data_IF_667070731015
#
_entry.id   IF_667070731015
#
_cell.length_a   1.000
_cell.length_b   1.000
_cell.length_c   1.000
_cell.angle_alpha   90.00
_cell.angle_beta   90.00
_cell.angle_gamma   90.00
#
_symmetry.space_group_name_H-M   'P 1'
#
loop_
_entity.id
_entity.type
_entity.pdbx_description
1 polymer ?
#
# COMPACT_ATOMS: atom_id res chain seq x y z
N UNK A 1 1.66 15.31 -3.22
CA UNK A 1 0.81 14.70 -2.16
C UNK A 1 1.61 14.26 -1.27
N UNK A 2 0.56 13.71 -0.02
CA UNK A 2 1.30 12.74 0.78
C UNK A 2 0.51 11.65 0.98
N UNK A 3 1.59 10.50 1.31
CA UNK A 3 1.38 9.01 1.75
C UNK A 3 0.22 8.96 2.61
N UNK A 4 -1.07 8.14 2.08
CA UNK A 4 -2.18 7.68 3.40
C UNK A 4 -2.07 5.91 3.30
N UNK A 5 -1.96 5.87 4.71
CA UNK A 5 -1.21 4.67 5.06
C UNK A 5 -2.68 3.98 4.77
N UNK A 6 -3.93 3.93 5.17
CA UNK A 6 -4.98 3.39 4.34
C UNK A 6 -5.16 3.22 3.00
N UNK A 7 -4.64 3.94 2.44
CA UNK A 7 -4.71 3.88 1.09
C UNK A 7 -3.43 2.77 0.40
N UNK A 8 -2.57 3.16 0.96
CA UNK A 8 -1.53 2.41 1.03
C UNK A 8 -1.90 0.71 0.92
N UNK A 9 -2.61 0.65 1.90
CA UNK A 9 -3.11 -1.26 2.59
C UNK A 9 -4.08 -1.45 1.57
N UNK A 10 -4.94 -0.45 1.13
CA UNK A 10 -5.99 -0.98 -0.07
C UNK A 10 -5.11 -1.00 -1.04
N UNK A 11 -4.83 -0.93 -1.80
CA UNK A 11 -3.93 -0.66 -2.87
C UNK A 11 -2.81 -2.57 -2.87
N UNK A 12 -2.58 -2.46 -1.58
CA UNK A 12 -1.65 -4.11 -1.63
C UNK A 12 -2.46 -5.15 -1.67
N UNK A 13 -3.92 -5.09 -0.46
CA UNK A 13 -4.73 -6.04 -0.68
C UNK A 13 -5.38 -6.32 -2.13
N UNK A 14 -5.59 -5.10 -2.97
CA UNK A 14 -5.90 -5.26 -4.23
C UNK A 14 -5.12 -6.24 -5.17
N UNK A 15 -4.00 -5.83 -5.53
CA UNK A 15 -3.19 -6.35 -5.95
C UNK A 15 -2.54 -7.46 -5.15
N UNK A 16 -3.25 -8.27 -4.07
CA UNK A 16 -2.89 -9.18 -3.88
C UNK A 16 -4.39 -10.76 -4.07
N UNK A 17 -5.14 -9.98 -4.60
CA UNK A 17 -5.97 -10.89 -4.98
C UNK A 17 -6.00 -10.86 -6.83
N UNK A 18 -4.71 -10.44 -7.31
CA UNK A 18 -4.53 -10.50 -8.74
C UNK A 18 -5.37 -9.59 -9.84
N UNK A 19 -4.36 -8.51 -10.25
CA UNK A 19 -5.13 -7.74 -11.31
C UNK A 19 -4.27 -8.03 -12.73
N UNK A 20 -4.80 -8.33 -13.60
CA UNK A 20 -3.70 -8.60 -15.10
C UNK A 20 -3.67 -6.77 -15.87
N UNK A 21 -4.67 -5.55 -15.27
CA UNK A 21 -4.01 -4.44 -16.07
C UNK A 21 -5.20 -3.37 -15.47
N UNK A 22 -4.78 -2.18 -15.84
CA UNK A 22 -5.50 -1.02 -14.37
C UNK A 22 -5.53 -0.22 -15.84
N UNK A 23 -6.26 0.24 -16.31
CA UNK A 23 -6.35 1.24 -17.78
C UNK A 23 -7.03 2.52 -16.78
N UNK A 24 -6.68 3.56 -16.65
CA UNK A 24 -7.29 5.02 -16.95
C UNK A 24 -7.68 6.27 -18.03
N UNK A 25 -8.76 6.15 -18.41
CA UNK A 25 -9.15 7.01 -19.81
C UNK A 25 -9.49 8.23 -19.01
N UNK A 26 -9.93 9.05 -18.23
CA UNK A 26 -9.69 9.99 -17.65
C UNK A 26 -9.53 9.77 -16.05
N UNK A 27 -8.15 10.94 -16.05
CA UNK A 27 -7.69 11.04 -14.28
C UNK A 27 -7.90 11.85 -13.25
N UNK A 28 -9.86 11.81 -12.55
CA UNK A 28 -9.70 12.51 -11.86
C UNK A 28 -8.97 12.79 -10.19
N UNK A 29 -9.40 12.82 -9.76
CA UNK A 29 -8.28 13.37 -8.51
C UNK A 29 -8.54 12.15 -7.40
N UNK A 30 -9.21 10.93 -7.56
CA UNK A 30 -9.11 9.90 -6.86
C UNK A 30 -8.54 8.97 -8.06
N UNK A 31 -8.17 9.13 -8.48
CA UNK A 31 -7.44 8.39 -10.31
C UNK A 31 -6.17 9.49 -9.55
N UNK A 32 -5.60 10.22 -9.60
CA UNK A 32 -4.53 10.97 -9.35
C UNK A 32 -3.87 10.35 -8.25
N UNK A 33 -4.83 10.38 -7.07
CA UNK A 33 -4.43 9.74 -5.38
C UNK A 33 -4.19 8.05 -5.51
N UNK A 34 -4.77 7.26 -6.41
CA UNK A 34 -4.05 6.16 -6.67
C UNK A 34 -2.65 5.82 -7.47
N UNK A 35 -3.08 6.46 -8.40
CA UNK A 35 -1.61 6.53 -9.35
C UNK A 35 0.00 7.50 -7.93
N UNK A 36 -0.45 7.71 -7.49
CA UNK A 36 0.80 8.82 -7.09
C UNK A 36 1.13 7.36 -6.04
N UNK A 37 -0.15 7.16 -5.15
CA UNK A 37 0.06 5.95 -4.20
C UNK A 37 0.70 4.15 -4.84
N UNK A 38 0.56 4.00 -6.24
CA UNK A 38 1.13 3.41 -6.71
C UNK A 38 2.53 3.53 -7.47
N UNK A 39 2.77 4.66 -7.97
CA UNK A 39 4.43 5.13 -7.79
C UNK A 39 5.21 5.04 -6.78
N UNK A 40 4.06 5.70 -5.33
CA UNK A 40 5.81 5.40 -4.27
C UNK A 40 5.87 3.90 -3.58
N UNK A 41 5.00 3.14 -4.02
CA UNK A 41 4.94 1.72 -3.61
C UNK A 41 5.87 0.86 -4.11
N UNK A 42 6.11 1.22 -5.88
CA UNK A 42 6.83 1.20 -6.34
C UNK A 42 8.15 1.37 -5.85
N UNK A 43 8.54 2.61 -6.17
CA UNK A 43 9.66 3.32 -5.27
C UNK A 43 10.50 2.30 -4.25
N UNK A 44 9.52 2.25 -2.87
CA UNK A 44 9.57 1.49 -1.97
C UNK A 44 9.62 -0.48 -2.37
N UNK A 45 9.98 -0.54 -3.31
CA UNK A 45 9.64 -2.19 -3.83
C UNK A 45 8.43 -3.19 -3.44
N UNK A 46 7.35 -2.50 -2.85
CA UNK A 46 6.33 -3.07 -2.34
C UNK A 46 5.41 -3.99 -3.78
N UNK A 47 5.39 -3.29 -5.10
CA UNK A 47 5.12 -3.00 -5.80
C UNK A 47 5.69 -3.18 -6.80
N UNK A 48 4.82 -3.75 -7.84
CA UNK A 48 5.92 -3.57 -9.67
C UNK A 48 4.86 -3.73 -10.74
N UNK A 49 5.10 -3.65 -12.12
CA UNK A 49 4.74 -3.55 -13.14
C UNK A 49 5.65 -3.37 -14.34
N UNK A 50 4.87 -4.28 -15.34
CA UNK A 50 5.96 -4.23 -16.10
C UNK A 50 6.26 -2.66 -17.20
N UNK A 51 5.12 -2.43 -17.31
CA UNK A 51 4.96 -1.19 -18.79
C UNK A 51 4.21 -0.18 -17.61
N UNK A 52 4.47 0.76 -18.17
CA UNK A 52 3.72 2.34 -17.56
C UNK A 52 3.71 3.35 -18.81
N UNK A 53 2.24 3.30 -19.88
CA UNK A 53 2.57 3.84 -20.50
C UNK A 53 1.36 5.19 -20.65
N UNK A 54 1.62 6.50 -20.34
CA UNK A 54 1.14 7.54 -20.82
C UNK A 54 0.79 8.19 -22.38
N UNK A 55 0.22 7.26 -23.37
CA UNK A 55 0.26 7.49 -24.98
C UNK A 55 -0.65 8.92 -25.09
N UNK A 56 -0.39 9.35 -26.00
CA UNK A 56 -0.82 10.41 -26.88
C UNK A 56 -2.71 10.36 -26.83
N UNK A 57 -3.11 9.68 -26.65
CA UNK A 57 -4.86 9.29 -26.30
C UNK A 57 -5.09 9.75 -24.84
N UNK A 58 -4.78 9.89 -24.07
CA UNK A 58 -4.77 10.36 -22.77
C UNK A 58 -5.12 9.69 -21.55
N UNK A 59 -4.62 8.08 -22.09
CA UNK A 59 -5.07 7.14 -21.17
C UNK A 59 -3.74 6.82 -20.56
N UNK A 60 -3.71 6.28 -19.02
CA UNK A 60 -2.65 6.23 -18.08
C UNK A 60 -2.94 4.47 -18.10
N UNK A 61 -2.34 3.95 -18.76
CA UNK A 61 -2.33 2.14 -18.02
C UNK A 61 -0.95 1.51 -17.35
N UNK A 62 -1.09 0.93 -16.39
CA UNK A 62 -0.74 -0.32 -15.85
C UNK A 62 -0.32 -2.08 -16.48
N UNK A 63 0.49 -2.35 -16.89
CA UNK A 63 0.14 -3.69 -17.24
C UNK A 63 1.23 -4.79 -16.19
N UNK A 64 0.21 -5.94 -15.73
CA UNK A 64 0.86 -6.73 -15.19
C UNK A 64 1.35 -6.36 -13.49
N UNK A 65 0.38 -5.26 -12.84
CA UNK A 65 0.58 -4.33 -11.30
C UNK A 65 0.48 -5.58 -10.35
N UNK A 66 1.53 -6.10 -9.85
CA UNK A 66 1.60 -7.34 -8.66
C UNK A 66 2.43 -6.68 -7.48
N UNK A 67 2.31 -7.43 -6.29
CA UNK A 67 3.16 -7.20 -5.22
C UNK A 67 4.79 -7.87 -5.72
N UNK A 68 5.25 -7.16 -4.92
CA UNK A 68 6.70 -7.58 -4.81
C UNK A 68 7.04 -9.04 -3.79
N UNK A 69 8.15 -9.80 -3.19
CA UNK A 69 8.51 -10.22 -2.38
C UNK A 69 7.74 -9.57 -1.23
N UNK A 70 9.04 -8.45 -0.99
CA UNK A 70 8.22 -7.73 -0.30
C UNK A 70 7.24 -6.87 0.19
N UNK A 71 6.66 -6.80 -0.91
CA UNK A 71 5.25 -6.34 -0.80
C UNK A 71 4.54 -7.41 -0.46
N UNK A 72 4.16 -8.72 -0.84
CA UNK A 72 3.71 -9.74 0.08
C UNK A 72 3.91 -9.76 1.72
N UNK A 73 5.56 -9.59 1.73
CA UNK A 73 5.84 -9.77 3.32
C UNK A 73 5.33 -8.49 4.29
N UNK A 74 4.80 -7.54 3.60
CA UNK A 74 4.89 -6.19 4.20
C UNK A 74 2.74 -6.54 4.68
N UNK A 75 2.09 -7.00 3.37
CA UNK A 75 0.97 -7.09 3.24
C UNK A 75 0.83 -8.22 4.25
N UNK A 76 1.24 -8.98 4.37
CA UNK A 76 0.51 -10.06 5.45
C UNK A 76 0.73 -9.23 6.78
N UNK A 77 1.66 -8.75 7.38
CA UNK A 77 1.75 -7.81 8.52
C UNK A 77 0.38 -7.36 8.82
N UNK A 78 -0.16 -6.63 7.89
CA UNK A 78 -1.30 -5.31 7.52
C UNK A 78 -2.96 -6.21 7.40
N UNK A 79 -2.81 -7.11 6.51
CA UNK A 79 -3.93 -7.86 6.27
C UNK A 79 -5.48 -7.84 6.46
N UNK A 80 -4.74 -8.78 7.96
CA UNK A 80 -5.47 -8.68 9.41
C UNK A 80 -6.36 -7.12 9.59
N UNK A 81 -7.62 -7.01 9.95
CA UNK A 81 -8.29 -5.63 10.15
C UNK A 81 -8.08 -5.58 11.76
N UNK A 82 -8.18 -6.60 12.64
CA UNK A 82 -7.63 -6.53 13.56
C UNK A 82 -6.64 -6.23 14.12
N UNK A 83 -5.22 -6.48 13.40
CA UNK A 83 -3.42 -6.08 13.39
C UNK A 83 -3.64 -4.63 12.87
N UNK A 84 -4.52 -4.19 12.39
CA UNK A 84 -4.11 -2.84 11.33
C UNK A 84 -5.06 -2.20 12.70
N UNK A 85 -6.06 -2.49 12.92
CA UNK A 85 -6.45 -1.67 14.02
C UNK A 85 -5.72 -1.18 15.28
N UNK A 86 -5.25 -2.01 15.39
CA UNK A 86 -4.44 -2.32 16.70
C UNK A 86 -3.19 -1.00 16.42
N UNK A 87 -2.65 -1.17 14.74
CA UNK A 87 -1.33 -0.99 14.83
C UNK A 87 -1.91 0.67 14.42
N UNK A 88 -3.13 0.94 14.17
CA UNK A 88 -3.86 2.79 13.91
C UNK A 88 -3.48 3.18 14.90
N UNK A 89 -4.60 2.16 16.05
CA UNK A 89 -4.36 3.18 17.29
C UNK A 89 -3.25 3.15 18.83
N UNK A 90 -2.27 2.30 18.35
CA UNK A 90 -0.75 2.75 19.02
C UNK A 90 -0.29 3.93 18.75
N UNK A 91 -0.27 4.27 17.29
CA UNK A 91 -0.12 5.26 16.67
C UNK A 91 -0.69 6.94 16.93
N UNK A 92 -1.79 6.41 17.25
CA UNK A 92 -2.95 7.82 17.35
C UNK A 92 -2.79 8.16 19.29
N UNK A 93 -2.55 6.87 19.80
CA UNK A 93 -2.25 7.34 21.05
C UNK A 93 -1.36 8.03 21.70
N UNK A 94 -0.42 8.09 20.61
CA UNK A 94 1.12 8.94 20.32
C UNK A 94 1.15 10.00 20.24
N UNK A 95 -0.58 10.20 19.26
CA UNK A 95 -0.29 12.10 18.70
C UNK A 95 0.04 12.01 17.55
N UNK A 96 0.04 10.92 16.85
CA UNK A 96 0.46 10.70 15.85
C UNK A 96 -0.54 10.37 14.63
N UNK A 97 -0.54 10.93 13.29
CA UNK A 97 -1.06 10.50 12.15
C UNK A 97 -0.04 9.34 11.76
N UNK A 98 -0.79 8.39 11.07
CA UNK A 98 -0.28 7.26 9.99
C UNK A 98 0.50 8.25 8.71
N UNK A 99 0.53 9.39 8.81
CA UNK A 99 1.32 10.14 7.25
C UNK A 99 2.73 10.64 8.16
N UNK A 100 2.42 10.86 9.39
CA UNK A 100 3.28 11.50 10.10
C UNK A 100 4.29 10.72 10.65
N UNK A 101 4.35 9.21 10.82
CA UNK A 101 5.09 8.17 11.11
C UNK A 101 6.26 7.44 9.72
N UNK A 102 7.77 7.36 10.06
CA UNK A 102 8.09 6.66 9.17
C UNK A 102 7.28 5.63 8.57
N UNK A 103 7.32 4.90 7.19
CA UNK A 103 6.78 3.78 7.01
C UNK A 103 7.56 2.49 7.77
N UNK A 104 9.31 2.23 8.05
CA UNK A 104 9.53 1.50 9.16
C UNK A 104 9.21 0.94 10.07
N UNK A 105 8.98 2.43 10.81
CA UNK A 105 8.08 1.87 11.73
C UNK A 105 6.73 1.81 12.19
N UNK A 106 5.92 1.94 11.04
CA UNK A 106 5.06 1.56 10.56
C UNK A 106 4.99 0.01 10.92
N UNK A 107 5.61 -0.47 10.01
CA UNK A 107 5.77 -1.85 9.85
C UNK A 107 6.32 -3.00 10.84
N UNK A 108 7.37 -2.13 11.90
CA UNK A 108 7.53 -3.19 12.82
C UNK A 108 6.70 -3.29 14.38
N UNK A 109 5.40 -2.01 13.89
CA UNK A 109 4.41 -2.02 14.70
C UNK A 109 3.26 -2.86 14.41
N UNK A 110 3.26 -3.13 13.49
CA UNK A 110 2.79 -4.05 12.50
C UNK A 110 2.95 -5.37 12.68
N UNK A 111 4.65 -5.68 12.53
CA UNK A 111 4.55 -7.07 12.70
C UNK A 111 4.49 -7.75 14.38
N UNK A 112 5.14 -6.47 15.36
CA UNK A 112 4.74 -6.34 16.63
C UNK A 112 3.85 -7.38 16.65
N UNK A 113 2.41 -6.72 16.66
CA UNK A 113 1.04 -6.85 16.74
C UNK A 113 0.32 -8.41 16.04
N UNK A 114 1.29 -8.70 14.86
CA UNK A 114 1.39 -9.94 14.31
C UNK A 114 1.94 -11.24 15.49
N UNK A 115 3.30 -10.78 15.30
CA UNK A 115 3.50 -11.68 16.50
C UNK A 115 3.11 -11.51 18.16
N UNK A 116 2.37 -11.15 18.69
CA UNK A 116 1.59 -10.93 19.91
C UNK A 116 0.55 -12.14 19.10
N UNK A 117 0.06 -11.75 18.47
CA UNK A 117 -1.33 -12.46 17.95
C UNK A 117 -1.34 -13.61 17.67
N UNK A 118 -0.10 -14.16 17.68
CA UNK A 118 0.19 -15.67 16.97
C UNK A 118 1.59 -16.15 18.30
N UNK A 119 1.58 -15.48 19.28
CA UNK A 119 2.26 -16.56 20.22
C UNK A 119 3.72 -16.26 20.25
N UNK A 120 4.38 -15.70 19.52
CA UNK A 120 5.43 -15.16 19.49
C UNK A 120 6.25 -14.22 19.90
N UNK A 121 7.39 -14.01 20.62
CA UNK A 121 7.92 -12.79 20.66
C UNK A 121 9.47 -12.11 19.75
#
# INVERSE_FOLDING_TARGET
MRRDMDKVREILVDLGKGVESLEYSQIDENEKNYIYHMQILKEAGLITWKHFNEYQTQTTSFDEPRLTWIGNDYLDNISNDTIWKKTKDIIRSKGFELSEVPFSIIKEIAKTKLKQSIGID
#
